data_IF_708921468616
#
_entry.id   IF_708921468616
#
_cell.length_a   1.000
_cell.length_b   1.000
_cell.length_c   1.000
_cell.angle_alpha   90.00
_cell.angle_beta   90.00
_cell.angle_gamma   90.00
#
_symmetry.space_group_name_H-M   'P 1'
#
loop_
_entity.id
_entity.type
_entity.pdbx_description
1 polymer ?
#
# COMPACT_ATOMS: atom_id res chain seq x y z
N UNK A 1 -17.09 -12.92 -17.46
CA UNK A 1 -15.70 -12.64 -16.60
C UNK A 1 -14.90 -11.77 -17.41
N UNK A 2 -14.35 -10.66 -16.77
CA UNK A 2 -13.11 -9.78 -16.76
C UNK A 2 -11.65 -10.40 -17.08
N UNK A 3 -11.25 -10.09 -17.80
CA UNK A 3 -9.39 -10.96 -17.12
C UNK A 3 -8.50 -9.95 -16.23
N UNK A 4 -8.43 -10.60 -15.24
CA UNK A 4 -7.15 -9.61 -14.73
C UNK A 4 -5.98 -9.62 -15.31
N UNK A 5 -6.12 -7.75 -15.18
CA UNK A 5 -4.77 -7.29 -15.69
C UNK A 5 -3.50 -6.88 -14.48
N UNK A 6 -2.83 -8.05 -14.80
CA UNK A 6 -1.91 -8.27 -13.61
C UNK A 6 -0.48 -7.64 -14.14
N UNK A 7 0.00 -6.55 -13.51
CA UNK A 7 1.61 -6.09 -14.12
C UNK A 7 2.37 -6.81 -13.56
N UNK A 8 3.59 -7.12 -14.82
CA UNK A 8 4.48 -7.91 -13.88
C UNK A 8 5.72 -6.64 -13.29
N UNK A 9 6.75 -6.76 -12.47
CA UNK A 9 8.04 -6.04 -12.19
C UNK A 9 8.87 -6.65 -12.69
N UNK A 10 9.94 -5.77 -13.56
CA UNK A 10 11.45 -6.39 -14.13
C UNK A 10 12.15 -5.60 -13.00
N UNK A 11 12.80 -6.31 -12.10
CA UNK A 11 13.36 -5.84 -10.89
C UNK A 11 13.88 -7.21 -10.36
N UNK A 12 15.38 -6.97 -9.66
CA UNK A 12 16.45 -8.01 -9.15
C UNK A 12 15.42 -8.84 -7.84
N UNK A 13 14.83 -7.41 -7.45
CA UNK A 13 14.24 -7.97 -5.81
C UNK A 13 12.72 -7.43 -6.05
N UNK A 14 11.64 -8.39 -5.87
CA UNK A 14 9.90 -7.77 -6.24
C UNK A 14 9.62 -8.54 -4.81
N UNK A 15 8.98 -7.47 -3.95
CA UNK A 15 7.27 -7.89 -3.12
C UNK A 15 6.69 -8.80 -3.75
N UNK A 16 6.01 -9.42 -3.60
CA UNK A 16 4.89 -10.08 -3.62
C UNK A 16 3.95 -10.63 -2.83
N UNK A 17 2.61 -11.08 -2.85
CA UNK A 17 1.73 -11.42 -2.17
C UNK A 17 2.09 -12.46 -1.60
N UNK A 18 1.89 -12.92 -0.28
CA UNK A 18 2.21 -14.14 0.04
C UNK A 18 0.95 -15.46 0.35
N UNK A 19 0.13 -14.81 -0.13
CA UNK A 19 -1.03 -15.67 -0.83
C UNK A 19 -0.78 -16.39 -2.32
N UNK A 20 -0.68 -15.58 -3.09
CA UNK A 20 -0.39 -15.30 -4.84
C UNK A 20 0.27 -15.77 -5.78
N UNK A 21 1.55 -14.92 -4.84
CA UNK A 21 2.80 -14.74 -5.73
C UNK A 21 2.44 -13.44 -6.40
N UNK A 22 1.57 -12.82 -6.26
CA UNK A 22 1.51 -11.30 -7.39
C UNK A 22 2.35 -10.24 -6.72
N UNK A 23 2.87 -9.27 -8.38
CA UNK A 23 4.14 -8.62 -8.24
C UNK A 23 3.41 -7.82 -7.27
N UNK A 24 4.37 -7.02 -6.45
CA UNK A 24 3.21 -5.77 -5.47
C UNK A 24 4.20 -4.92 -5.32
N UNK A 25 5.61 -4.76 -5.40
CA UNK A 25 6.60 -3.44 -5.01
C UNK A 25 8.36 -3.75 -5.67
N UNK A 26 8.55 -3.22 -6.35
CA UNK A 26 10.10 -3.76 -6.34
C UNK A 26 10.31 -3.21 -4.77
N UNK A 27 12.23 -3.81 -4.99
CA UNK A 27 12.76 -3.51 -3.67
C UNK A 27 12.99 -1.85 -3.61
N UNK A 28 13.36 -1.61 -4.45
CA UNK A 28 13.74 -0.11 -4.44
C UNK A 28 12.47 1.00 -3.78
N UNK A 29 11.30 0.26 -4.22
CA UNK A 29 10.09 1.02 -3.40
C UNK A 29 9.97 1.04 -1.82
N UNK A 30 10.78 0.13 -1.53
CA UNK A 30 10.82 0.52 0.86
C UNK A 30 11.49 1.75 0.75
N UNK A 31 10.35 2.81 1.15
CA UNK A 31 10.95 3.74 1.86
C UNK A 31 11.18 3.54 3.28
N UNK A 32 10.87 2.89 4.32
CA UNK A 32 10.96 2.77 5.60
C UNK A 32 10.64 1.60 6.12
N UNK A 33 11.67 0.48 6.07
CA UNK A 33 11.49 -0.74 6.92
C UNK A 33 11.43 -0.24 9.12
N UNK A 34 11.55 0.77 9.30
CA UNK A 34 11.33 0.71 10.64
C UNK A 34 10.00 1.27 10.70
N UNK A 35 9.21 1.40 10.00
CA UNK A 35 7.79 1.81 9.89
C UNK A 35 6.72 1.15 11.05
N UNK A 36 5.81 1.92 12.21
CA UNK A 36 5.35 1.14 13.09
C UNK A 36 3.80 1.21 12.36
N UNK A 37 3.24 -0.02 12.52
CA UNK A 37 1.90 -0.01 12.18
C UNK A 37 1.03 -0.40 13.37
N UNK A 38 -0.27 -0.01 13.61
CA UNK A 38 -1.21 0.02 14.70
C UNK A 38 -1.08 -2.00 15.33
N UNK A 39 -0.38 -2.94 14.32
CA UNK A 39 -0.28 -4.44 15.21
C UNK A 39 2.11 -4.27 15.06
N UNK A 40 2.07 -3.70 15.02
CA UNK A 40 3.80 -3.76 15.42
C UNK A 40 4.17 -3.53 13.40
N UNK A 41 5.36 -3.86 13.64
CA UNK A 41 6.65 -3.33 13.03
C UNK A 41 5.71 -3.58 11.25
N UNK A 42 5.96 -2.82 10.87
CA UNK A 42 5.39 -2.63 9.06
C UNK A 42 6.53 -2.01 7.86
N UNK A 43 6.29 -1.82 6.91
CA UNK A 43 7.36 -1.45 5.93
C UNK A 43 6.23 -0.55 5.08
N UNK A 44 6.74 0.77 5.42
CA UNK A 44 6.26 1.58 3.98
C UNK A 44 7.00 1.54 2.80
N UNK A 45 6.12 1.77 2.28
CA UNK A 45 6.21 1.26 0.16
C UNK A 45 6.31 3.16 -0.14
N UNK A 46 6.73 3.59 -1.03
CA UNK A 46 6.27 4.42 -1.88
C UNK A 46 5.29 4.20 -3.27
N UNK A 47 5.31 3.15 -3.86
CA UNK A 47 4.57 2.89 -4.59
C UNK A 47 4.09 1.14 -4.53
N UNK A 48 3.35 0.59 -5.03
CA UNK A 48 2.52 -0.57 -5.24
C UNK A 48 1.78 -0.39 -6.35
N UNK A 49 1.88 -1.58 -6.52
CA UNK A 49 0.80 -2.18 -8.17
C UNK A 49 0.27 -3.44 -7.73
N UNK A 50 -0.79 -3.69 -8.42
CA UNK A 50 -1.76 -4.43 -8.20
C UNK A 50 -2.79 -4.64 -7.08
N UNK A 51 -2.96 -4.13 -6.59
CA UNK A 51 -3.48 -3.41 -5.75
C UNK A 51 -4.97 -2.51 -5.83
N UNK A 52 -5.70 -3.17 -5.23
CA UNK A 52 -7.20 -2.75 -5.33
C UNK A 52 -7.96 -1.65 -3.69
N UNK A 53 -8.04 -0.77 -3.32
CA UNK A 53 -8.72 -0.06 -2.48
C UNK A 53 -9.94 -0.20 -1.86
N UNK A 54 -10.05 -0.34 -0.76
CA UNK A 54 -11.04 -0.65 0.06
C UNK A 54 -11.69 1.25 0.63
N UNK A 55 -12.82 0.73 1.02
CA UNK A 55 -13.83 2.14 1.20
C UNK A 55 -12.51 3.19 2.07
N UNK A 56 -12.62 4.52 1.93
CA UNK A 56 -11.61 5.39 2.61
C UNK A 56 -12.41 5.27 4.21
N UNK A 57 -11.39 5.62 4.90
CA UNK A 57 -12.21 5.43 6.49
C UNK A 57 -11.18 6.81 7.28
N UNK A 58 -11.65 7.32 8.06
CA UNK A 58 -10.85 8.22 9.35
C UNK A 58 -10.24 7.28 9.83
N UNK A 59 -9.18 7.53 10.54
CA UNK A 59 -7.96 6.68 10.84
C UNK A 59 -7.23 7.47 11.89
N UNK A 60 -7.60 7.30 13.58
CA UNK A 60 -6.63 8.25 14.33
C UNK A 60 -5.28 7.25 14.31
N UNK A 61 -3.89 7.79 13.64
CA UNK A 61 -2.91 7.52 13.72
C UNK A 61 -1.69 8.32 14.96
N UNK A 62 -0.71 8.18 15.20
CA UNK A 62 0.30 8.89 16.09
C UNK A 62 0.44 10.18 15.59
N UNK A 63 0.18 10.53 14.30
CA UNK A 63 0.45 11.98 13.61
C UNK A 63 -1.06 12.64 13.69
N UNK A 64 -1.55 11.86 14.20
CA UNK A 64 -3.33 12.37 13.96
C UNK A 64 -3.90 11.89 13.38
N UNK A 65 -5.65 12.38 12.84
CA UNK A 65 -6.23 11.83 12.26
C UNK A 65 -6.21 12.17 10.61
N UNK A 66 -6.15 10.52 10.00
CA UNK A 66 -6.23 10.50 8.32
C UNK A 66 -6.99 9.97 7.62
N UNK A 67 -7.01 10.06 6.55
CA UNK A 67 -8.02 9.31 5.85
C UNK A 67 -7.08 8.21 5.18
N UNK A 68 -7.61 6.75 5.70
CA UNK A 68 -6.55 5.86 5.28
C UNK A 68 -8.02 4.67 4.38
N UNK A 69 -6.79 4.18 3.62
CA UNK A 69 -8.30 2.94 2.63
C UNK A 69 -7.08 1.95 3.08
N UNK A 70 -7.78 0.46 3.70
CA UNK A 70 -6.94 -0.80 3.29
C UNK A 70 -6.95 -1.64 1.71
N UNK A 71 -6.05 -1.75 1.75
CA UNK A 71 -5.31 -2.29 0.04
C UNK A 71 -5.37 -3.70 -0.13
N UNK A 72 -5.98 -4.16 -1.04
CA UNK A 72 -6.11 -5.53 -0.96
C UNK A 72 -5.46 -6.08 -2.53
N UNK A 73 -4.71 -7.65 -2.50
CA UNK A 73 -4.22 -8.32 -3.46
C UNK A 73 -5.57 -8.51 -5.08
N UNK A 74 -5.40 -7.81 -6.15
CA UNK A 74 -5.57 -7.91 -7.14
C UNK A 74 -5.54 -9.76 -7.33
N UNK A 75 -4.76 -10.28 -7.46
CA UNK A 75 -4.97 -11.69 -7.30
C UNK A 75 -5.56 -12.64 -6.58
N UNK A 76 -6.01 -12.62 -5.56
CA UNK A 76 -6.43 -13.18 -4.42
C UNK A 76 -7.22 -12.35 -3.63
N UNK A 77 -7.58 -11.23 -3.42
CA UNK A 77 -8.68 -10.44 -2.30
C UNK A 77 -8.10 -10.55 -1.21
N UNK A 78 -6.71 -10.89 -0.92
CA UNK A 78 -6.15 -10.83 0.40
C UNK A 78 -5.92 -9.66 1.07
N UNK A 79 -6.21 -9.09 2.21
CA UNK A 79 -5.99 -7.71 2.68
C UNK A 79 -4.32 -7.65 2.94
N UNK A 80 -3.40 -6.53 2.26
CA UNK A 80 -2.10 -6.47 2.27
C UNK A 80 -1.76 -5.54 2.90
N UNK A 81 -2.53 -4.78 3.51
CA UNK A 81 -2.10 -3.21 4.34
C UNK A 81 -3.09 -2.35 4.62
N UNK A 82 -2.60 -1.07 4.47
CA UNK A 82 -3.25 0.28 4.31
C UNK A 82 -2.63 1.56 3.58
N UNK A 83 -3.12 2.23 3.00
CA UNK A 83 -2.66 3.27 2.51
C UNK A 83 -2.94 4.79 2.76
N UNK A 84 -2.13 5.85 2.65
CA UNK A 84 -2.85 6.95 2.82
C UNK A 84 -3.61 7.59 1.55
N UNK A 85 -5.00 8.08 2.01
CA UNK A 85 -6.17 8.45 0.66
C UNK A 85 -5.83 9.41 0.26
N UNK A 86 -5.98 10.79 1.93
CA UNK A 86 -6.01 11.68 1.99
C UNK A 86 -4.80 12.51 2.90
N UNK A 87 -3.47 12.68 2.84
CA UNK A 87 -2.53 13.84 3.75
C UNK A 87 -3.87 15.13 3.68
N UNK A 88 -3.88 15.27 4.73
CA UNK A 88 -4.60 16.57 5.45
C UNK A 88 -3.13 17.53 5.71
N UNK A 89 -2.48 17.68 4.31
CA UNK A 89 -1.85 18.81 4.45
C UNK A 89 -1.65 19.14 3.03
N UNK A 90 -2.96 19.54 2.55
CA UNK A 90 -3.33 20.13 1.43
C UNK A 90 -2.12 21.54 1.41
N UNK A 91 -1.46 22.00 2.56
CA UNK A 91 -0.67 23.06 2.72
C UNK A 91 0.71 22.71 2.03
N UNK A 92 1.43 21.93 1.59
CA UNK A 92 2.39 21.98 0.78
C UNK A 92 2.16 21.64 -0.52
N UNK A 93 0.81 22.07 -1.26
CA UNK A 93 1.01 22.23 -2.80
C UNK A 93 1.23 23.14 -2.97
N UNK A 94 1.44 24.04 -2.56
CA UNK A 94 2.14 25.42 -3.16
C UNK A 94 2.76 25.91 -2.10
N UNK A 95 3.81 25.50 -1.91
CA UNK A 95 5.16 26.94 -1.39
C UNK A 95 6.18 26.32 -1.93
#
# INVERSE_FOLDING_TARGET
>A
MGRLFLRYIEAESVHCCALCATHLAAHDQVVSRQFRGRHGDAWLFGDVINVNDGPPEKRLLLTGLHVVADIYCNGCDTRLGWKYVEAYEEQQKYK
#
